data_IF_668157052245
#
_entry.id   IF_668157052245
#
_cell.length_a   1.000
_cell.length_b   1.000
_cell.length_c   1.000
_cell.angle_alpha   90.00
_cell.angle_beta   90.00
_cell.angle_gamma   90.00
#
_symmetry.space_group_name_H-M   'P 1'
#
loop_
_entity.id
_entity.type
_entity.pdbx_description
1 polymer ?
#
# COMPACT_ATOMS: atom_id res chain seq x y z
N UNK A 1 15.84 -6.44 -18.61
CA UNK A 1 15.19 -7.04 -17.49
C UNK A 1 15.08 -5.72 -16.18
N UNK A 2 16.19 -6.31 -15.61
CA UNK A 2 16.09 -5.28 -14.01
C UNK A 2 15.99 -3.98 -13.84
N UNK A 3 16.09 -3.23 -15.01
CA UNK A 3 15.30 -1.78 -14.88
C UNK A 3 13.36 -2.06 -15.53
N UNK A 4 13.26 -2.91 -15.81
CA UNK A 4 11.48 -3.14 -15.67
C UNK A 4 11.10 -3.28 -14.77
N UNK A 5 11.66 -4.47 -13.92
CA UNK A 5 11.24 -4.46 -12.77
C UNK A 5 11.48 -3.65 -11.74
N UNK A 6 12.95 -2.88 -11.69
CA UNK A 6 13.22 -1.75 -10.50
C UNK A 6 11.79 -0.60 -10.56
N UNK A 7 11.10 0.04 -12.05
CA UNK A 7 10.24 0.90 -12.19
C UNK A 7 9.03 0.00 -12.11
N UNK A 8 8.76 -1.25 -12.33
CA UNK A 8 7.55 -1.77 -11.60
C UNK A 8 7.25 -2.00 -10.40
N UNK A 9 8.59 -2.04 -9.28
CA UNK A 9 8.54 -2.04 -7.90
C UNK A 9 8.16 -0.50 -7.78
N UNK A 10 8.89 0.45 -7.99
CA UNK A 10 9.16 1.99 -7.61
C UNK A 10 7.47 2.32 -7.90
N UNK A 11 6.80 2.32 -8.73
CA UNK A 11 5.38 2.39 -9.49
C UNK A 11 4.76 1.85 -8.22
N UNK A 12 4.74 0.23 -7.68
CA UNK A 12 4.11 0.03 -7.27
C UNK A 12 4.44 0.47 -5.51
N UNK A 13 4.98 0.42 -5.66
CA UNK A 13 5.70 1.27 -4.29
C UNK A 13 5.14 2.47 -3.75
N UNK A 14 4.85 3.49 -4.75
CA UNK A 14 3.89 4.76 -4.85
C UNK A 14 2.43 4.20 -4.70
N UNK A 15 2.25 3.45 -5.74
CA UNK A 15 0.63 3.37 -5.53
C UNK A 15 0.28 2.57 -4.00
N UNK A 16 1.23 1.85 -3.89
CA UNK A 16 0.68 1.42 -2.68
C UNK A 16 0.65 2.24 -1.09
N UNK A 17 1.72 3.12 -1.26
CA UNK A 17 1.99 4.52 -0.17
C UNK A 17 0.40 5.40 -0.35
N UNK A 18 -0.11 5.70 -1.71
CA UNK A 18 -0.88 6.61 -1.71
C UNK A 18 -2.18 5.88 -1.20
N UNK A 19 -2.69 4.45 -1.82
CA UNK A 19 -3.74 3.60 -1.72
C UNK A 19 -4.08 3.20 -0.01
N UNK A 20 -2.56 2.98 0.60
CA UNK A 20 -2.97 3.09 1.81
C UNK A 20 -2.88 3.99 2.78
N UNK A 21 -2.60 5.21 2.28
CA UNK A 21 -3.12 6.49 3.25
C UNK A 21 -4.81 6.42 3.28
N UNK A 22 -5.08 6.30 2.12
CA UNK A 22 -6.65 6.36 2.32
C UNK A 22 -7.04 4.86 2.62
N UNK A 23 -6.94 3.78 3.00
CA UNK A 23 -7.32 2.52 2.89
C UNK A 23 -7.23 2.64 4.74
N UNK A 24 -6.13 3.07 5.09
CA UNK A 24 -5.78 2.26 6.49
C UNK A 24 -6.54 3.38 7.24
N UNK A 25 -7.33 3.01 8.48
CA UNK A 25 -7.96 3.88 9.26
C UNK A 25 -6.85 4.33 10.60
N UNK A 26 -6.45 5.84 10.14
CA UNK A 26 -5.80 6.48 11.21
C UNK A 26 -6.73 5.78 12.87
N UNK A 27 -7.93 6.66 12.94
CA UNK A 27 -8.88 6.47 13.38
C UNK A 27 -9.83 5.64 13.91
N UNK A 28 -10.51 4.33 14.89
CA UNK A 28 -11.09 4.02 14.67
C UNK A 28 -12.18 4.70 15.59
N UNK A 29 -13.77 4.46 15.25
CA UNK A 29 -14.74 5.26 16.02
C UNK A 29 -15.59 4.31 16.48
N UNK A 30 -15.81 3.96 17.18
CA UNK A 30 -16.77 2.68 18.24
C UNK A 30 -18.18 3.28 18.68
N UNK A 31 -18.94 3.09 18.36
CA UNK A 31 -20.33 3.55 19.36
C UNK A 31 -20.52 2.76 20.14
N UNK A 32 -20.78 3.88 21.23
CA UNK A 32 -20.20 2.82 22.89
C UNK A 32 -21.85 3.00 23.33
N UNK A 33 -23.08 3.46 22.58
CA UNK A 33 -24.50 3.68 23.24
C UNK A 33 -24.77 5.68 23.45
N UNK A 34 -26.01 5.22 23.67
CA UNK A 34 -26.33 7.42 23.77
C UNK A 34 -25.92 8.00 23.37
N UNK A 35 -25.88 8.23 21.83
CA UNK A 35 -24.88 8.48 20.79
C UNK A 35 -24.13 9.32 21.41
N UNK A 36 -23.34 8.53 21.79
CA UNK A 36 -21.48 8.42 22.69
C UNK A 36 -20.62 7.99 21.43
N UNK A 37 -19.92 8.47 20.92
CA UNK A 37 -18.88 7.87 20.11
C UNK A 37 -17.32 8.22 20.69
N UNK A 38 -17.06 6.70 20.81
CA UNK A 38 -15.56 6.68 21.33
C UNK A 38 -14.92 7.03 20.23
N UNK A 39 -13.69 7.67 20.40
CA UNK A 39 -12.55 7.88 18.83
C UNK A 39 -11.39 7.72 19.55
N UNK A 40 -11.06 6.38 19.35
CA UNK A 40 -9.66 5.69 19.59
C UNK A 40 -8.35 5.88 18.41
N UNK A 41 -7.51 6.53 18.27
CA UNK A 41 -6.43 7.23 17.55
C UNK A 41 -5.44 5.63 17.51
N UNK A 42 -5.34 5.38 16.35
CA UNK A 42 -3.56 4.74 16.34
C UNK A 42 -2.73 5.16 16.75
N UNK A 43 -2.12 4.82 17.47
CA UNK A 43 -0.71 5.42 17.60
C UNK A 43 0.06 5.46 16.24
N UNK A 44 0.61 6.65 15.69
CA UNK A 44 1.13 6.80 14.62
C UNK A 44 2.24 6.22 14.04
N UNK A 45 3.27 5.20 15.13
CA UNK A 45 3.94 4.29 14.70
C UNK A 45 3.43 3.19 14.09
N UNK A 46 2.13 2.69 14.59
CA UNK A 46 1.71 1.47 14.20
C UNK A 46 0.61 1.68 12.93
N UNK A 47 0.46 3.18 12.96
CA UNK A 47 -0.13 3.26 11.14
C UNK A 47 0.57 3.24 10.50
N UNK A 48 1.87 3.99 10.24
CA UNK A 48 3.07 4.03 9.78
C UNK A 48 3.53 2.92 9.31
N UNK A 49 3.29 1.39 10.28
CA UNK A 49 4.12 -0.14 10.25
C UNK A 49 2.99 -0.54 9.24
N UNK A 50 1.49 -0.39 9.68
CA UNK A 50 0.77 -0.80 8.42
C UNK A 50 0.54 -0.14 7.17
N UNK A 51 0.90 1.43 7.29
CA UNK A 51 1.27 1.56 5.69
C UNK A 51 2.40 1.19 4.78
N UNK A 52 3.35 0.99 5.48
CA UNK A 52 4.75 0.51 5.09
C UNK A 52 4.50 -1.36 4.61
N UNK A 53 3.57 -2.13 5.13
CA UNK A 53 3.81 -3.29 4.87
C UNK A 53 2.79 -3.29 3.61
N UNK A 54 1.85 -2.35 3.60
CA UNK A 54 0.58 -2.38 2.84
C UNK A 54 1.74 -1.79 1.47
N UNK A 55 2.49 -0.92 1.41
CA UNK A 55 3.13 -0.39 0.22
C UNK A 55 3.81 -1.47 -0.14
N UNK A 56 4.80 -2.54 0.73
CA UNK A 56 5.75 -3.16 0.22
C UNK A 56 4.74 -4.55 -0.75
N UNK A 57 3.90 -5.00 0.17
CA UNK A 57 2.77 -5.76 -1.02
C UNK A 57 2.49 -5.35 -1.89
N UNK A 58 2.37 -4.07 -2.55
CA UNK A 58 1.78 -3.40 -3.83
C UNK A 58 2.94 -3.22 -4.88
N UNK A 59 4.36 -3.04 -4.01
CA UNK A 59 5.42 -2.98 -4.65
C UNK A 59 5.74 -4.30 -4.96
N UNK A 60 5.78 -5.20 -4.32
CA UNK A 60 6.21 -6.40 -4.60
C UNK A 60 4.83 -6.81 -6.38
N UNK A 61 4.00 -6.75 -6.24
CA UNK A 61 3.23 -6.89 -7.07
C UNK A 61 3.21 -6.04 -8.11
N UNK A 62 3.73 -5.12 -8.44
CA UNK A 62 4.32 -3.61 -9.07
C UNK A 62 5.44 -4.55 -9.75
N UNK A 63 6.70 -4.93 -9.42
CA UNK A 63 7.99 -5.75 -9.79
C UNK A 63 7.09 -7.14 -10.48
N UNK A 64 6.13 -7.89 -10.08
CA UNK A 64 6.10 -9.12 -10.70
C UNK A 64 5.13 -8.33 -12.34
N UNK A 65 4.48 -7.50 -12.41
CA UNK A 65 3.62 -6.79 -13.02
C UNK A 65 4.66 -6.17 -14.38
N UNK A 66 5.58 -5.73 -13.78
CA UNK A 66 7.60 -5.31 -14.36
C UNK A 66 7.79 -5.99 -15.38
N UNK A 67 7.89 -7.37 -14.22
CA UNK A 67 8.74 -8.56 -14.88
C UNK A 67 8.03 -9.15 -16.17
N UNK A 68 6.47 -9.34 -16.19
CA UNK A 68 5.21 -9.84 -17.66
C UNK A 68 5.53 -8.71 -18.44
N UNK A 69 5.58 -7.25 -18.54
CA UNK A 69 5.79 -6.65 -19.28
C UNK A 69 7.11 -6.18 -19.76
N UNK A 70 8.22 -6.80 -19.23
CA UNK A 70 9.50 -6.85 -19.87
C UNK A 70 9.58 -8.14 -21.00
N UNK A 71 8.71 -9.15 -20.67
CA UNK A 71 9.15 -10.44 -21.15
C UNK A 71 7.67 -10.17 -22.45
N UNK A 72 6.82 -9.83 -22.02
CA UNK A 72 6.25 -9.85 -23.25
C UNK A 72 7.08 -8.48 -24.16
N UNK A 73 7.42 -7.39 -23.85
CA UNK A 73 8.58 -6.53 -24.91
C UNK A 73 9.55 -7.32 -25.33
N UNK A 74 10.48 -8.39 -24.49
CA UNK A 74 11.17 -9.32 -25.74
C UNK A 74 10.78 -10.52 -26.55
N UNK A 75 9.65 -10.43 -26.38
CA UNK A 75 8.62 -11.44 -27.34
C UNK A 75 7.91 -10.63 -28.80
N UNK A 76 8.29 -9.80 -28.73
CA UNK A 76 8.08 -8.90 -29.68
C UNK A 76 9.54 -8.05 -30.70
#
# INVERSE_FOLDING_TARGET
MLRFIEKGFLYGLILGGTLGFFVIPYKEVQSVGDAVTETTYLKLIDFIIHLIRFSVVIAVLGAVIGFFLYRKKSLE
#
